data_IF_043789159742
#
_entry.id   IF_043789159742
#
_cell.length_a   1.000
_cell.length_b   1.000
_cell.length_c   1.000
_cell.angle_alpha   90.00
_cell.angle_beta   90.00
_cell.angle_gamma   90.00
#
_symmetry.space_group_name_H-M   'P 1'
#
loop_
_entity.id
_entity.type
_entity.pdbx_description
1 polymer ?
#
# COMPACT_ATOMS: atom_id res chain seq x y z
N UNK A 1 -16.85 -16.48 23.25
CA UNK A 1 -15.56 -16.86 23.43
C UNK A 1 -15.04 -17.86 22.93
N UNK A 2 -15.91 -19.23 23.01
CA UNK A 2 -15.88 -20.72 22.26
C UNK A 2 -15.55 -20.25 20.58
N UNK A 3 -16.11 -19.60 20.01
CA UNK A 3 -16.31 -19.45 18.69
C UNK A 3 -14.86 -18.40 17.97
N UNK A 4 -13.90 -17.66 18.71
CA UNK A 4 -12.68 -17.13 18.30
C UNK A 4 -11.60 -18.19 18.17
N UNK A 5 -11.79 -19.24 19.42
CA UNK A 5 -10.54 -19.87 19.71
C UNK A 5 -10.73 -21.09 18.76
N UNK A 6 -11.93 -21.42 18.63
CA UNK A 6 -12.14 -22.52 17.43
C UNK A 6 -11.59 -21.68 15.89
N UNK A 7 -11.64 -20.35 15.47
CA UNK A 7 -11.30 -19.97 14.42
C UNK A 7 -9.57 -19.81 14.33
N UNK A 8 -9.41 -19.33 15.48
CA UNK A 8 -7.65 -19.25 15.20
C UNK A 8 -7.00 -21.08 15.36
N UNK A 9 -7.45 -22.14 15.97
CA UNK A 9 -7.16 -22.60 15.85
C UNK A 9 -7.14 -23.42 14.41
N UNK A 10 -8.76 -23.20 14.00
CA UNK A 10 -8.72 -23.74 12.56
C UNK A 10 -7.72 -23.01 11.17
N UNK A 11 -7.34 -21.62 11.75
CA UNK A 11 -6.46 -20.71 10.79
C UNK A 11 -4.89 -21.57 11.02
N UNK A 12 -4.96 -21.66 12.57
CA UNK A 12 -3.61 -22.22 12.83
C UNK A 12 -3.07 -23.46 11.86
N UNK A 13 -4.39 -23.99 11.84
CA UNK A 13 -4.32 -25.61 11.56
C UNK A 13 -4.03 -25.51 9.91
N UNK A 14 -4.58 -24.92 9.09
CA UNK A 14 -4.67 -24.63 7.62
C UNK A 14 -3.61 -24.17 7.47
N UNK A 15 -2.59 -23.11 7.79
CA UNK A 15 -1.68 -22.67 7.63
C UNK A 15 -0.45 -23.57 8.08
N UNK A 16 -0.78 -24.65 9.19
CA UNK A 16 0.29 -25.55 9.54
C UNK A 16 0.37 -26.72 8.38
N UNK A 17 -0.48 -27.34 8.30
CA UNK A 17 -0.55 -28.21 6.75
C UNK A 17 -0.04 -27.52 5.41
N UNK A 18 -0.06 -26.38 5.45
CA UNK A 18 0.54 -25.94 3.89
C UNK A 18 2.13 -25.42 4.04
N UNK A 19 2.34 -25.46 5.10
CA UNK A 19 3.86 -25.34 5.54
C UNK A 19 4.30 -27.06 5.06
N UNK A 20 4.02 -27.83 5.86
CA UNK A 20 3.98 -29.10 5.88
C UNK A 20 4.20 -29.90 4.21
N UNK A 21 3.22 -29.28 3.54
CA UNK A 21 2.73 -30.20 2.24
C UNK A 21 3.91 -29.20 1.25
N UNK A 22 4.22 -27.39 1.20
CA UNK A 22 5.26 -27.30 0.45
C UNK A 22 6.88 -27.61 1.19
N UNK A 23 7.44 -28.45 2.38
CA UNK A 23 8.10 -28.40 1.80
C UNK A 23 8.68 -30.31 1.66
N UNK A 24 6.86 -30.58 1.26
CA UNK A 24 7.45 -31.88 0.87
C UNK A 24 7.53 -32.17 -0.99
N UNK A 25 6.72 -30.82 -1.24
CA UNK A 25 6.53 -31.16 -3.19
C UNK A 25 8.03 -31.07 -3.95
N UNK A 26 7.71 -32.10 -4.42
CA UNK A 26 8.61 -32.49 -5.60
C UNK A 26 7.60 -32.34 -6.59
N UNK A 27 7.64 -30.92 -7.29
CA UNK A 27 7.13 -30.49 -8.75
C UNK A 27 6.06 -30.78 -9.25
N UNK A 28 5.46 -32.07 -8.64
CA UNK A 28 4.62 -32.55 -9.93
C UNK A 28 2.96 -32.61 -9.31
N UNK A 29 2.63 -31.60 -7.93
CA UNK A 29 0.73 -32.04 -7.81
C UNK A 29 0.27 -30.35 -8.00
N UNK A 30 -0.49 -29.68 -8.92
CA UNK A 30 -1.28 -28.41 -8.95
C UNK A 30 -2.13 -28.44 -8.58
N UNK A 31 -3.20 -29.38 -8.40
CA UNK A 31 -4.46 -29.56 -7.81
C UNK A 31 -4.78 -29.77 -6.44
N UNK A 32 -3.49 -30.07 -6.03
CA UNK A 32 -3.80 -30.10 -4.35
C UNK A 32 -3.50 -28.95 -3.37
N UNK A 33 -2.87 -28.25 -4.29
CA UNK A 33 -2.45 -26.58 -4.16
C UNK A 33 -3.62 -25.96 -3.93
N UNK A 34 -4.58 -25.90 -5.18
CA UNK A 34 -5.54 -25.01 -4.92
C UNK A 34 -6.59 -25.22 -4.20
N UNK A 35 -7.11 -26.62 -3.46
CA UNK A 35 -8.00 -26.71 -2.70
C UNK A 35 -7.62 -26.43 -1.32
N UNK A 36 -5.92 -26.14 -0.99
CA UNK A 36 -5.50 -25.91 0.20
C UNK A 36 -5.37 -24.37 0.09
N UNK A 37 -5.25 -23.77 -1.06
CA UNK A 37 -5.16 -22.30 -1.12
C UNK A 37 -6.76 -21.63 -0.60
N UNK A 38 -7.69 -22.58 -1.27
CA UNK A 38 -9.05 -22.36 -0.61
C UNK A 38 -8.99 -22.32 1.03
N UNK A 39 -8.96 -23.13 1.65
CA UNK A 39 -8.87 -23.50 2.73
C UNK A 39 -8.29 -22.25 3.82
N UNK A 40 -7.04 -22.33 3.28
CA UNK A 40 -6.29 -20.96 3.66
C UNK A 40 -7.08 -19.72 3.80
N UNK A 41 -7.33 -19.60 2.92
CA UNK A 41 -8.41 -18.16 2.25
C UNK A 41 -9.47 -18.27 3.28
N UNK A 42 -10.28 -19.43 3.13
CA UNK A 42 -11.45 -19.04 3.98
C UNK A 42 -10.91 -18.74 5.78
N UNK A 43 -9.85 -19.71 6.23
CA UNK A 43 -10.00 -19.56 7.14
C UNK A 43 -8.98 -18.45 7.97
N UNK A 44 -8.46 -17.37 7.17
CA UNK A 44 -8.08 -15.90 7.06
C UNK A 44 -8.91 -15.36 7.03
N UNK A 45 -10.04 -15.43 5.61
CA UNK A 45 -11.33 -14.73 5.95
C UNK A 45 -12.15 -14.37 6.97
N UNK A 46 -11.95 -15.93 7.90
CA UNK A 46 -13.05 -16.00 8.83
C UNK A 46 -12.55 -15.12 10.12
N UNK A 47 -11.36 -15.21 10.26
CA UNK A 47 -10.34 -13.93 11.21
C UNK A 47 -10.62 -12.76 10.84
N UNK A 48 -10.17 -12.09 9.94
CA UNK A 48 -10.13 -10.90 9.06
C UNK A 48 -11.61 -10.28 9.32
N UNK A 49 -12.47 -10.78 9.69
CA UNK A 49 -14.37 -9.99 9.93
C UNK A 49 -14.13 -10.11 11.00
N UNK A 50 -13.19 -10.56 12.47
CA UNK A 50 -13.32 -10.03 13.31
C UNK A 50 -13.57 -8.93 14.26
N UNK A 51 -14.25 -8.35 14.95
CA UNK A 51 -14.24 -7.43 15.66
C UNK A 51 -14.63 -7.00 16.98
N UNK A 52 -13.19 -7.27 17.86
CA UNK A 52 -12.12 -6.74 17.51
C UNK A 52 -11.20 -7.28 16.99
N UNK A 53 -10.06 -6.52 16.37
CA UNK A 53 -9.07 -7.72 15.71
C UNK A 53 -8.28 -8.62 16.64
N UNK A 54 -8.34 -10.09 16.00
CA UNK A 54 -7.49 -10.90 17.42
C UNK A 54 -6.24 -10.66 17.21
N UNK A 55 -5.44 -11.28 18.62
CA UNK A 55 -3.88 -11.49 18.89
C UNK A 55 -3.63 -11.97 17.95
N UNK A 56 -2.56 -12.19 17.75
CA UNK A 56 -2.38 -13.39 16.39
C UNK A 56 -1.06 -14.40 17.85
N UNK A 57 -1.14 -15.69 17.44
CA UNK A 57 -0.19 -16.42 18.41
C UNK A 57 1.24 -16.20 17.44
N UNK A 58 2.16 -16.80 18.27
CA UNK A 58 3.19 -16.95 17.24
C UNK A 58 3.85 -18.07 16.58
N UNK A 59 2.79 -19.29 16.45
CA UNK A 59 2.79 -19.64 16.00
C UNK A 59 2.00 -19.51 14.33
N UNK A 60 0.76 -19.08 14.55
CA UNK A 60 0.28 -18.25 13.43
C UNK A 60 1.00 -17.65 12.63
N UNK A 61 2.26 -16.48 13.39
CA UNK A 61 2.85 -15.76 12.86
C UNK A 61 4.51 -16.24 12.20
N UNK A 62 4.60 -17.73 12.92
CA UNK A 62 5.36 -18.28 12.31
C UNK A 62 5.36 -19.10 11.04
N UNK A 63 3.98 -19.24 11.14
CA UNK A 63 3.84 -20.42 9.70
C UNK A 63 3.43 -19.12 8.51
N UNK A 64 2.80 -17.83 8.85
CA UNK A 64 3.08 -16.68 8.29
C UNK A 64 4.23 -16.59 7.67
N UNK A 65 5.20 -16.41 8.11
CA UNK A 65 6.82 -16.10 7.89
C UNK A 65 7.31 -17.49 6.40
N UNK A 66 6.95 -18.53 7.35
CA UNK A 66 7.48 -19.49 6.56
C UNK A 66 6.80 -19.64 5.11
N UNK A 67 5.22 -19.45 5.07
CA UNK A 67 4.74 -19.20 3.64
C UNK A 67 5.12 -18.46 3.13
N UNK A 68 5.57 -17.51 3.54
CA UNK A 68 5.95 -16.32 2.34
C UNK A 68 7.32 -16.68 2.13
N UNK A 69 8.35 -17.48 2.93
CA UNK A 69 9.84 -17.43 2.43
C UNK A 69 9.42 -18.74 1.42
N UNK A 70 8.51 -19.47 1.58
CA UNK A 70 8.34 -20.92 0.69
C UNK A 70 7.62 -20.14 -0.92
N UNK A 71 6.68 -19.85 -0.69
CA UNK A 71 5.60 -19.28 -1.78
C UNK A 71 7.04 -18.45 -2.84
N UNK A 72 7.75 -17.54 -2.03
CA UNK A 72 8.47 -16.31 -2.76
C UNK A 72 7.97 -15.54 -3.85
N UNK A 73 8.03 -14.46 -4.04
CA UNK A 73 7.24 -13.50 -5.12
C UNK A 73 6.48 -13.99 -6.07
N UNK A 74 6.97 -15.06 -6.52
CA UNK A 74 6.53 -15.40 -7.82
C UNK A 74 4.54 -15.87 -8.03
N UNK A 75 4.48 -16.49 -6.71
CA UNK A 75 3.07 -16.66 -6.65
C UNK A 75 2.62 -15.53 -6.07
N UNK A 76 1.97 -14.91 -6.49
CA UNK A 76 1.50 -13.31 -6.72
C UNK A 76 -0.10 -13.67 -6.24
N UNK A 77 -0.64 -14.61 -6.28
CA UNK A 77 -2.23 -15.26 -5.72
C UNK A 77 -1.95 -15.16 -4.45
N UNK A 78 -1.11 -16.23 -3.80
CA UNK A 78 -0.96 -16.90 -2.60
C UNK A 78 -0.31 -15.86 -2.21
N UNK A 79 1.07 -14.82 -1.95
CA UNK A 79 1.40 -13.52 -1.54
C UNK A 79 -0.20 -12.72 -1.16
N UNK A 80 -0.72 -12.39 -2.39
CA UNK A 80 -1.96 -11.29 -1.92
C UNK A 80 -2.73 -11.79 -1.01
N UNK A 81 -3.02 -13.15 -1.09
CA UNK A 81 -4.03 -13.64 0.45
C UNK A 81 -3.39 -13.73 1.83
N UNK A 82 -2.10 -13.74 1.55
CA UNK A 82 -1.05 -13.74 3.12
C UNK A 82 -1.17 -12.34 3.43
N UNK A 83 -0.61 -11.61 2.50
CA UNK A 83 -0.43 -10.43 2.56
C UNK A 83 -1.85 -9.09 3.28
N UNK A 84 -2.51 -9.59 2.49
CA UNK A 84 -4.24 -9.09 2.94
C UNK A 84 -4.66 -9.66 4.24
N UNK A 85 -4.14 -10.92 4.72
CA UNK A 85 -4.55 -11.12 6.20
C UNK A 85 -3.61 -10.34 7.15
N UNK A 86 -2.30 -10.46 6.71
CA UNK A 86 -1.18 -9.91 7.73
C UNK A 86 -1.80 -8.17 7.66
N UNK A 87 -1.83 -7.72 6.70
CA UNK A 87 -2.51 -6.37 6.76
C UNK A 87 -3.90 -5.68 7.61
N UNK A 88 -5.03 -6.46 7.49
CA UNK A 88 -6.17 -7.22 8.30
C UNK A 88 -5.37 -6.79 10.05
N UNK A 89 -4.94 -7.79 10.05
CA UNK A 89 -4.29 -8.17 11.45
C UNK A 89 -3.15 -7.49 11.87
N UNK A 90 -3.08 -6.68 11.09
CA UNK A 90 -1.44 -5.71 11.91
C UNK A 90 -2.50 -4.09 12.44
N UNK A 91 -3.88 -3.91 11.96
CA UNK A 91 -4.71 -3.27 12.74
C UNK A 91 -4.54 -3.25 14.11
N UNK A 92 -4.67 -4.34 14.14
CA UNK A 92 -3.94 -4.95 16.25
C UNK A 92 -2.96 -4.65 16.44
N UNK A 93 -1.91 -3.42 17.04
CA UNK A 93 -0.83 -2.74 17.04
C UNK A 93 0.08 -3.76 17.64
N UNK A 94 -0.38 -5.07 19.03
CA UNK A 94 0.24 -5.69 19.30
C UNK A 94 0.94 -7.02 17.81
N UNK A 95 -0.01 -7.01 17.04
CA UNK A 95 0.22 -7.60 15.87
C UNK A 95 1.70 -7.20 15.23
N UNK A 96 1.90 -5.86 15.20
CA UNK A 96 2.47 -5.45 13.81
C UNK A 96 3.77 -6.26 14.94
N UNK A 97 4.12 -5.49 16.55
CA UNK A 97 5.43 -5.95 17.22
C UNK A 97 5.70 -7.67 16.50
N UNK A 98 4.95 -8.14 16.48
CA UNK A 98 5.11 -9.54 16.52
C UNK A 98 5.38 -10.07 14.92
N UNK A 99 4.37 -9.10 13.75
CA UNK A 99 5.15 -8.86 12.66
C UNK A 99 6.71 -8.80 11.98
N UNK A 100 6.88 -7.75 13.09
CA UNK A 100 8.42 -7.21 13.14
C UNK A 100 9.59 -8.09 13.46
N UNK A 101 9.13 -9.01 14.60
CA UNK A 101 9.98 -10.00 15.14
C UNK A 101 10.22 -11.46 14.77
N UNK A 102 9.15 -11.91 13.42
CA UNK A 102 9.55 -12.79 12.42
C UNK A 102 9.81 -12.72 11.18
N UNK A 103 10.24 -11.31 10.79
CA UNK A 103 11.29 -11.11 9.79
C UNK A 103 10.42 -10.39 8.54
N UNK A 104 8.78 -10.44 8.89
CA UNK A 104 7.93 -9.99 7.72
C UNK A 104 8.32 -8.34 6.94
N UNK A 105 9.04 -7.61 7.34
CA UNK A 105 9.38 -6.52 6.90
C UNK A 105 10.29 -6.92 5.90
N UNK A 106 11.26 -7.72 6.42
CA UNK A 106 12.48 -7.91 5.18
C UNK A 106 12.19 -8.70 4.19
N UNK A 107 11.42 -9.43 4.27
CA UNK A 107 10.65 -10.44 3.35
C UNK A 107 10.06 -9.07 1.92
N UNK A 108 9.10 -8.30 2.52
CA UNK A 108 8.33 -7.36 1.81
C UNK A 108 9.63 -6.18 1.05
N UNK A 109 10.38 -6.15 1.85
CA UNK A 109 11.61 -5.52 1.17
C UNK A 109 12.17 -6.15 -0.23
N UNK A 110 12.31 -7.55 -0.04
CA UNK A 110 12.61 -8.82 -0.95
C UNK A 110 11.36 -8.47 -2.42
N UNK A 111 9.62 -8.44 -1.79
CA UNK A 111 8.97 -8.47 -2.86
C UNK A 111 9.06 -7.42 -3.60
N UNK A 112 9.24 -6.11 -2.58
CA UNK A 112 9.28 -4.71 -3.24
C UNK A 112 10.45 -4.70 -4.25
N UNK A 113 11.86 -5.19 -4.23
CA UNK A 113 12.91 -5.24 -5.72
C UNK A 113 12.13 -5.54 -6.77
N UNK A 114 11.24 -6.93 -6.44
CA UNK A 114 10.79 -7.27 -7.81
C UNK A 114 9.26 -6.51 -8.36
N UNK A 115 9.33 -5.11 -7.47
CA UNK A 115 8.15 -4.25 -7.84
C UNK A 115 7.41 -4.06 -9.69
N UNK A 116 8.38 -4.53 -10.68
CA UNK A 116 8.33 -4.50 -11.90
C UNK A 116 7.46 -5.54 -12.36
N UNK A 117 7.81 -6.42 -11.50
CA UNK A 117 6.82 -7.91 -11.95
C UNK A 117 5.47 -8.39 -11.09
N UNK A 118 5.34 -7.38 -10.26
CA UNK A 118 4.32 -7.80 -9.36
C UNK A 118 2.84 -7.32 -10.21
N UNK A 119 1.69 -7.94 -10.35
CA UNK A 119 0.23 -7.10 -10.35
C UNK A 119 0.12 -5.94 -9.42
N UNK A 120 -0.71 -5.02 -10.19
CA UNK A 120 -1.34 -3.66 -9.48
C UNK A 120 -2.05 -4.12 -8.16
N UNK A 121 -2.80 -5.24 -8.50
CA UNK A 121 -3.85 -5.50 -7.23
C UNK A 121 -2.53 -6.50 -6.30
N UNK A 122 -1.37 -6.75 -6.47
CA UNK A 122 -0.82 -7.09 -5.56
C UNK A 122 0.10 -5.98 -4.72
N UNK A 123 0.38 -4.95 -5.37
CA UNK A 123 1.22 -4.38 -4.80
C UNK A 123 0.04 -3.04 -4.15
N UNK A 124 -0.75 -3.31 -4.24
CA UNK A 124 -1.88 -2.59 -3.48
C UNK A 124 -2.00 -2.73 -1.77
N UNK A 125 -2.30 -4.48 -1.89
CA UNK A 125 -1.91 -5.37 -0.92
C UNK A 125 -0.80 -5.03 -0.27
N UNK A 126 0.54 -5.08 -1.10
CA UNK A 126 1.60 -5.21 -0.08
C UNK A 126 1.44 -3.74 0.64
N UNK A 127 1.44 -2.31 -0.02
CA UNK A 127 1.16 -1.21 0.32
C UNK A 127 0.25 -0.78 1.85
N UNK A 128 -0.60 -1.93 1.55
CA UNK A 128 -1.99 -1.31 2.88
C UNK A 128 -1.52 -2.07 3.96
N UNK A 129 -0.48 -3.28 3.51
CA UNK A 129 -0.10 -4.29 4.67
C UNK A 129 1.62 -3.11 5.60
N UNK A 130 2.00 -2.29 4.00
CA UNK A 130 3.16 -1.89 4.83
C UNK A 130 2.76 -0.30 5.52
N UNK A 131 2.09 0.07 4.68
CA UNK A 131 1.06 1.26 5.69
C UNK A 131 0.67 1.27 7.13
N UNK A 132 -0.14 0.50 7.48
CA UNK A 132 -0.44 -0.25 8.31
C UNK A 132 0.45 -1.05 9.59
N UNK A 133 1.20 -1.10 8.88
CA UNK A 133 2.98 -1.69 10.38
C UNK A 133 3.21 -0.31 10.29
N UNK A 134 3.53 0.42 9.45
CA UNK A 134 4.22 1.86 9.18
C UNK A 134 3.40 2.77 10.27
N UNK A 135 2.22 2.68 10.54
CA UNK A 135 1.44 3.45 11.57
C UNK A 135 1.32 3.42 12.71
N UNK A 136 2.06 2.13 13.29
CA UNK A 136 1.91 1.86 14.81
C UNK A 136 2.78 2.05 15.21
N UNK A 137 4.14 2.51 14.82
CA UNK A 137 5.18 2.75 15.67
C UNK A 137 7.08 3.53 15.14
N UNK A 138 7.23 4.28 15.69
CA UNK A 138 8.91 4.60 15.25
C UNK A 138 9.77 3.32 14.79
N UNK A 139 10.03 1.79 15.14
CA UNK A 139 10.48 1.06 15.68
C UNK A 139 9.86 0.19 13.82
N UNK A 140 8.91 0.42 13.49
CA UNK A 140 8.08 -0.20 12.53
C UNK A 140 9.04 1.03 11.66
N UNK A 141 8.30 2.00 11.29
CA UNK A 141 8.90 2.73 10.20
C UNK A 141 10.58 2.81 9.95
N UNK A 142 11.46 2.66 11.02
CA UNK A 142 13.00 2.96 11.36
C UNK A 142 12.96 1.05 10.04
N UNK A 143 12.23 0.16 10.62
CA UNK A 143 12.63 -1.32 9.74
C UNK A 143 12.11 -1.32 8.58
N UNK A 144 11.20 -0.03 7.78
CA UNK A 144 10.53 -0.38 6.77
C UNK A 144 11.31 0.75 5.56
N UNK A 145 12.22 1.60 6.57
CA UNK A 145 12.81 2.83 5.65
C UNK A 145 13.54 2.03 3.98
N UNK A 146 14.49 0.71 4.11
CA UNK A 146 14.91 0.54 3.51
C UNK A 146 13.22 -0.06 1.92
N UNK A 147 12.17 0.07 2.08
CA UNK A 147 11.28 0.14 1.32
C UNK A 147 10.88 1.14 0.31
N UNK A 148 11.51 2.47 0.95
CA UNK A 148 11.07 4.11 0.20
C UNK A 148 11.69 3.72 -0.69
N UNK A 149 13.11 3.52 -1.36
CA UNK A 149 13.66 3.86 -2.68
C UNK A 149 12.42 2.72 -3.62
N UNK A 150 11.95 1.64 -3.85
CA UNK A 150 11.19 0.59 -4.15
C UNK A 150 9.59 1.32 -4.45
N UNK A 151 8.86 1.80 -3.42
CA UNK A 151 7.76 2.26 -3.16
C UNK A 151 7.86 3.77 -4.36
N UNK A 152 9.05 3.95 -4.34
CA UNK A 152 8.77 5.82 -4.82
C UNK A 152 8.57 5.19 -6.27
N UNK A 153 9.86 4.29 -6.58
CA UNK A 153 9.88 3.96 -7.85
C UNK A 153 8.87 2.54 -8.54
N UNK A 154 7.85 2.28 -8.03
CA UNK A 154 6.35 1.65 -8.06
C UNK A 154 5.67 2.79 -8.49
N UNK A 155 5.62 3.80 -7.54
CA UNK A 155 4.62 4.94 -7.87
C UNK A 155 4.52 5.81 -8.92
N UNK A 156 6.74 6.05 -9.46
CA UNK A 156 6.71 6.77 -10.70
C UNK A 156 6.21 5.89 -12.11
N UNK A 157 6.68 4.38 -11.81
CA UNK A 157 6.27 3.25 -12.98
C UNK A 157 4.28 3.30 -13.27
N UNK A 158 3.70 3.73 -11.69
CA UNK A 158 2.21 3.70 -12.23
C UNK A 158 1.41 4.21 -11.67
N UNK A 159 2.31 5.85 -12.70
CA UNK A 159 1.50 6.90 -12.56
C UNK A 159 -0.14 7.01 -12.86
N UNK A 160 -0.64 6.01 -13.62
CA UNK A 160 -1.68 5.84 -14.07
C UNK A 160 -3.14 4.95 -13.37
N UNK A 161 -2.51 4.54 -12.82
CA UNK A 161 -3.30 3.21 -11.85
C UNK A 161 -3.37 4.05 -9.66
N UNK A 162 -4.72 4.68 -9.87
CA UNK A 162 -4.92 5.26 -8.78
C UNK A 162 -4.68 4.22 -7.38
N UNK A 163 -5.56 3.03 -7.64
CA UNK A 163 -5.14 2.71 -6.47
C UNK A 163 -3.63 2.00 -6.00
N UNK A 164 -2.88 1.73 -7.11
CA UNK A 164 -1.53 1.69 -6.42
C UNK A 164 -0.80 2.82 -6.05
N UNK A 165 -0.84 3.95 -6.60
CA UNK A 165 -0.58 5.12 -6.23
C UNK A 165 -1.02 5.56 -5.36
N UNK A 166 -2.53 5.53 -4.71
CA UNK A 166 -2.83 5.22 -3.49
C UNK A 166 -2.00 5.12 -2.55
N UNK A 167 -1.87 3.40 -2.57
CA UNK A 167 -1.32 2.65 -1.70
C UNK A 167 0.39 3.23 -1.49
N UNK A 168 1.04 3.31 -2.68
CA UNK A 168 2.07 4.01 -2.35
C UNK A 168 2.91 5.63 -1.66
N UNK A 169 1.40 5.91 -1.83
CA UNK A 169 1.82 7.30 -0.99
C UNK A 169 1.21 7.61 0.16
N UNK A 170 0.07 6.53 0.81
CA UNK A 170 -0.54 6.64 2.14
C UNK A 170 0.96 5.95 3.23
N UNK A 171 1.38 4.67 2.00
CA UNK A 171 3.00 3.85 2.97
C UNK A 171 3.89 5.12 2.79
N UNK A 172 3.86 6.19 2.12
CA UNK A 172 5.07 7.05 2.48
C UNK A 172 4.93 7.88 3.16
N UNK A 173 3.54 8.55 3.40
CA UNK A 173 2.79 8.98 4.25
C UNK A 173 3.44 8.60 6.00
N UNK A 174 2.89 7.13 6.28
CA UNK A 174 3.15 6.84 7.52
C UNK A 174 4.72 6.64 7.76
N UNK A 175 5.51 6.22 6.60
CA UNK A 175 7.29 6.19 6.98
C UNK A 175 7.87 7.66 7.29
N UNK A 176 6.91 8.85 7.09
CA UNK A 176 7.55 10.15 7.13
C UNK A 176 6.91 10.42 8.52
N UNK A 177 5.69 10.16 8.83
CA UNK A 177 5.18 10.55 9.97
C UNK A 177 6.68 10.21 11.56
N UNK A 178 6.43 11.86 11.86
CA UNK A 178 7.51 11.83 12.53
C UNK A 178 9.24 11.39 12.53
N UNK A 179 9.31 11.63 11.38
CA UNK A 179 10.75 10.40 11.02
C UNK A 179 11.13 11.05 9.78
N UNK A 180 12.29 12.73 10.18
CA UNK A 180 13.06 13.46 9.49
C UNK A 180 14.20 12.34 8.59
N UNK A 181 14.57 11.08 9.25
CA UNK A 181 16.03 10.90 8.40
C UNK A 181 15.11 9.44 7.17
N UNK A 182 13.57 9.60 7.11
CA UNK A 182 12.87 8.75 6.11
C UNK A 182 12.76 10.40 5.04
N UNK A 183 12.07 11.18 5.62
CA UNK A 183 11.87 12.31 5.03
C UNK A 183 13.10 12.59 4.18
N UNK A 184 13.98 12.65 4.56
CA UNK A 184 15.49 13.21 4.23
C UNK A 184 15.62 12.00 2.54
N UNK A 185 15.37 10.85 3.11
CA UNK A 185 15.67 9.62 2.12
C UNK A 185 14.65 9.96 0.51
N UNK A 186 13.77 10.08 1.01
CA UNK A 186 12.45 10.10 0.11
C UNK A 186 13.04 11.52 -1.17
N UNK A 187 13.42 12.48 -0.53
CA UNK A 187 14.11 13.77 -1.23
C UNK A 187 15.58 12.95 -2.30
N UNK A 188 16.51 12.09 -1.10
CA UNK A 188 17.69 12.06 -1.87
C UNK A 188 17.83 11.43 -2.98
N UNK A 189 16.63 9.94 -2.90
CA UNK A 189 15.73 9.15 -4.12
C UNK A 189 15.16 9.73 -5.01
N UNK A 190 14.91 11.28 -5.15
CA UNK A 190 13.92 12.02 -5.86
C UNK A 190 12.38 12.26 -5.87
N UNK A 191 12.33 11.58 -4.88
CA UNK A 191 10.62 11.50 -4.18
C UNK A 191 9.92 12.88 -4.78
N UNK A 192 10.66 13.91 -4.19
CA UNK A 192 10.03 15.20 -4.80
C UNK A 192 9.09 15.19 -5.86
N UNK A 193 9.98 15.28 -6.92
CA UNK A 193 9.61 15.43 -8.47
C UNK A 193 8.59 14.37 -8.67
N UNK A 194 8.77 12.83 -8.12
CA UNK A 194 7.79 11.75 -8.40
C UNK A 194 6.19 12.23 -7.72
N UNK A 195 6.41 12.65 -6.06
CA UNK A 195 5.13 13.29 -5.61
C UNK A 195 4.00 13.99 -6.46
N UNK A 196 5.30 15.38 -7.05
CA UNK A 196 4.95 16.71 -7.50
C UNK A 196 3.63 15.41 -9.01
N UNK A 197 4.47 14.71 -9.75
CA UNK A 197 3.59 13.82 -11.15
C UNK A 197 2.47 13.57 -10.27
N UNK A 198 2.76 12.27 -9.46
CA UNK A 198 1.07 11.44 -9.18
C UNK A 198 0.37 12.43 -8.19
N UNK A 199 0.96 13.44 -7.92
CA UNK A 199 -0.52 14.84 -7.14
C UNK A 199 -1.04 15.24 -8.77
N UNK A 200 0.24 15.65 -9.56
CA UNK A 200 -0.77 16.16 -10.90
C UNK A 200 -1.43 15.17 -11.79
N UNK A 201 -0.97 13.70 -11.70
CA UNK A 201 -1.92 12.70 -12.56
C UNK A 201 -3.35 12.77 -11.95
N UNK A 202 -3.42 12.72 -10.29
CA UNK A 202 -4.32 12.23 -9.28
C UNK A 202 -5.37 13.22 -10.00
N UNK A 203 -4.94 14.96 -10.05
CA UNK A 203 -5.79 16.09 -10.31
C UNK A 203 -6.37 16.00 -11.62
N UNK A 204 -5.41 15.58 -12.90
CA UNK A 204 -5.90 15.41 -14.17
C UNK A 204 -6.71 14.10 -14.08
N UNK A 205 -6.53 13.07 -13.73
CA UNK A 205 -7.87 12.19 -13.81
C UNK A 205 -8.97 12.44 -13.11
N UNK A 206 -9.00 13.32 -12.26
CA UNK A 206 -10.04 13.54 -11.40
C UNK A 206 -11.06 14.67 -12.46
N UNK A 207 -10.66 15.72 -12.72
CA UNK A 207 -11.03 16.78 -13.74
C UNK A 207 -11.76 15.47 -15.40
N UNK A 208 -11.00 15.03 -15.31
CA UNK A 208 -11.44 13.62 -16.70
C UNK A 208 -12.67 12.94 -15.85
N UNK A 209 -13.05 12.97 -15.06
CA UNK A 209 -13.46 11.88 -14.13
C UNK A 209 -15.42 12.75 -14.00
N UNK A 210 -14.89 14.06 -14.24
CA UNK A 210 -15.61 15.34 -13.32
C UNK A 210 -16.66 15.74 -15.12
N UNK A 211 -15.79 16.36 -15.99
CA UNK A 211 -16.11 16.41 -17.25
C UNK A 211 -17.16 14.85 -17.83
N UNK A 212 -16.63 13.71 -17.93
CA UNK A 212 -17.16 12.73 -17.77
C UNK A 212 -18.58 12.91 -17.38
N UNK A 213 -18.83 12.83 -15.87
CA UNK A 213 -19.99 13.27 -15.27
C UNK A 213 -20.89 13.95 -16.04
N UNK A 214 -20.39 15.25 -16.17
CA UNK A 214 -21.54 16.50 -16.79
C UNK A 214 -21.43 16.25 -18.11
N UNK A 215 -20.99 15.35 -18.38
CA UNK A 215 -21.60 14.97 -20.35
C UNK A 215 -22.72 14.47 -20.40
N UNK A 216 -22.54 12.64 -19.61
CA UNK A 216 -23.20 11.88 -19.28
C UNK A 216 -25.13 12.09 -18.44
N UNK A 217 -25.07 13.41 -18.19
CA UNK A 217 -26.22 14.02 -17.12
C UNK A 217 -27.11 14.29 -18.13
N UNK A 218 -26.47 14.48 -19.31
CA UNK A 218 -27.30 14.60 -20.65
C UNK A 218 -28.08 13.75 -21.65
N UNK A 219 -27.44 12.48 -21.24
CA UNK A 219 -27.75 11.28 -22.62
C UNK A 219 -27.71 10.23 -22.09
N UNK A 220 -28.63 9.63 -20.50
CA UNK A 220 -28.42 8.48 -20.09
C UNK A 220 -30.27 7.57 -20.31
N UNK A 221 -30.43 6.80 -21.38
CA UNK A 221 -31.63 6.29 -21.60
C UNK A 221 -31.90 5.28 -21.01
N UNK A 222 -30.72 5.13 -19.90
CA UNK A 222 -30.98 3.52 -19.43
C UNK A 222 -30.21 3.47 -17.88
N UNK A 223 -31.85 3.29 -16.83
CA UNK A 223 -31.28 3.63 -15.42
C UNK A 223 -30.26 2.81 -14.92
N UNK A 224 -30.35 1.51 -15.08
CA UNK A 224 -28.92 0.58 -14.67
C UNK A 224 -27.61 0.59 -14.76
N UNK A 225 -27.10 0.80 -16.11
CA UNK A 225 -26.21 1.06 -16.49
C UNK A 225 -25.60 2.62 -16.31
N UNK A 226 -26.08 2.96 -16.01
CA UNK A 226 -26.13 4.95 -15.65
C UNK A 226 -25.40 4.89 -14.00
N UNK A 227 -26.27 4.19 -13.28
CA UNK A 227 -25.74 4.06 -11.76
C UNK A 227 -24.75 3.32 -11.56
N UNK A 228 -24.66 2.44 -11.85
CA UNK A 228 -23.51 1.46 -11.52
C UNK A 228 -21.68 1.93 -12.56
N UNK A 229 -22.23 3.04 -13.67
CA UNK A 229 -20.92 3.64 -14.26
C UNK A 229 -20.98 5.09 -13.12
N UNK A 230 -22.01 5.67 -13.03
CA UNK A 230 -21.92 7.07 -11.42
C UNK A 230 -21.09 6.58 -10.44
N UNK A 231 -21.45 5.23 -10.04
CA UNK A 231 -20.68 4.68 -8.70
C UNK A 231 -19.55 4.16 -9.27
N UNK A 232 -19.04 3.83 -9.89
CA UNK A 232 -17.67 3.44 -10.34
C UNK A 232 -16.36 5.27 -10.43
N UNK A 233 -17.21 6.31 -11.32
CA UNK A 233 -16.77 7.60 -11.49
C UNK A 233 -16.79 8.37 -10.08
N UNK A 234 -17.64 8.02 -9.14
CA UNK A 234 -17.91 8.53 -8.12
C UNK A 234 -16.12 8.11 -6.68
N UNK A 235 -16.23 7.07 -6.69
CA UNK A 235 -15.08 6.20 -6.42
C UNK A 235 -13.97 6.24 -6.91
N UNK A 236 -13.93 6.62 -8.41
CA UNK A 236 -12.59 7.06 -8.91
C UNK A 236 -12.27 8.40 -8.44
N UNK A 237 -13.23 9.16 -8.46
CA UNK A 237 -12.78 10.59 -7.76
C UNK A 237 -12.39 11.05 -6.84
N UNK A 238 -13.12 10.32 -5.64
CA UNK A 238 -12.55 10.11 -4.03
C UNK A 238 -11.07 9.21 -4.16
N UNK A 239 -10.85 8.28 -4.79
CA UNK A 239 -9.63 7.75 -4.97
C UNK A 239 -8.63 8.93 -5.56
N UNK A 240 -9.05 9.88 -6.93
CA UNK A 240 -8.16 10.88 -6.89
C UNK A 240 -7.81 11.91 -5.65
N UNK A 241 -8.59 12.06 -5.58
CA UNK A 241 -8.88 12.92 -4.15
C UNK A 241 -7.88 12.86 -3.02
N UNK A 242 -7.73 11.72 -2.70
CA UNK A 242 -7.17 10.89 -1.76
C UNK A 242 -5.82 10.86 -2.27
N UNK A 243 -5.54 9.92 -3.36
CA UNK A 243 -4.29 10.60 -3.82
C UNK A 243 -3.57 11.82 -3.70
N UNK A 244 -4.12 13.02 -4.18
CA UNK A 244 -3.67 14.42 -3.94
C UNK A 244 -3.49 15.14 -2.71
N UNK A 245 -4.73 14.36 -1.49
CA UNK A 245 -4.44 14.84 0.21
C UNK A 245 -3.30 13.99 0.21
N UNK A 246 -2.58 13.05 0.09
CA UNK A 246 -1.63 12.09 0.92
C UNK A 246 -0.12 12.04 -0.01
N UNK A 247 -0.39 12.56 -1.71
CA UNK A 247 0.87 13.60 -1.84
C UNK A 247 1.30 14.64 -1.50
N UNK A 248 0.31 15.61 -1.03
CA UNK A 248 0.27 16.86 -0.06
C UNK A 248 0.63 16.67 0.93
N UNK A 249 0.51 15.85 1.61
CA UNK A 249 1.01 15.45 3.21
C UNK A 249 2.55 14.81 3.37
N UNK A 250 2.59 13.95 2.66
CA UNK A 250 4.18 13.64 2.68
C UNK A 250 5.09 14.92 2.14
N UNK A 251 5.05 15.41 0.76
CA UNK A 251 5.57 16.65 0.46
C UNK A 251 5.85 18.02 1.91
N UNK A 252 4.37 17.80 2.17
CA UNK A 252 4.84 19.18 3.59
C UNK A 252 5.34 18.55 4.45
N UNK A 253 5.45 17.01 4.82
CA UNK A 253 6.40 16.21 6.09
C UNK A 253 7.72 16.78 5.46
N UNK A 254 8.14 16.54 4.03
CA UNK A 254 8.99 16.50 3.55
C UNK A 254 9.72 18.17 3.57
N UNK A 255 9.18 18.88 3.32
CA UNK A 255 9.37 20.70 3.75
C UNK A 255 9.40 20.96 4.67
N UNK A 256 8.93 20.06 6.34
CA UNK A 256 9.04 20.59 6.92
C UNK A 256 10.71 19.83 7.53
N UNK A 257 11.35 19.00 7.07
CA UNK A 257 12.42 18.50 7.36
C UNK A 257 13.44 19.73 6.47
N UNK A 258 14.22 20.76 7.70
CA UNK A 258 14.91 21.60 7.44
C UNK A 258 16.00 21.03 7.09
N UNK A 259 16.57 20.71 6.02
CA UNK A 259 17.60 20.31 5.37
C UNK A 259 17.83 20.87 3.68
N UNK A 260 19.27 21.15 3.94
CA UNK A 260 19.69 21.26 2.82
C UNK A 260 19.68 20.47 1.19
N UNK A 261 19.55 18.84 1.55
CA UNK A 261 19.24 18.30 0.68
C UNK A 261 17.43 18.74 0.34
N UNK A 262 16.51 18.71 1.14
CA UNK A 262 14.75 19.57 0.48
C UNK A 262 14.85 20.73 0.12
N UNK A 263 16.05 21.50 0.36
CA UNK A 263 15.92 22.65 -0.04
C UNK A 263 16.35 23.01 -1.53
N UNK A 264 17.69 22.44 -1.78
CA UNK A 264 18.02 22.15 -2.88
C UNK A 264 16.97 21.48 -4.04
N UNK A 265 16.57 20.23 -3.37
CA UNK A 265 15.70 19.56 -4.52
C UNK A 265 14.15 20.74 -5.04
N UNK A 266 13.91 20.88 -3.89
CA UNK A 266 12.60 22.16 -4.04
C UNK A 266 12.90 23.02 -4.82
N UNK A 267 14.16 23.62 -5.13
CA UNK A 267 14.58 24.89 -6.12
C UNK A 267 14.94 23.87 -7.30
N UNK A 268 15.41 22.67 -7.78
CA UNK A 268 15.39 21.72 -8.42
C UNK A 268 14.44 21.29 -9.02
N UNK A 269 13.10 21.39 -8.49
CA UNK A 269 11.65 20.38 -9.15
C UNK A 269 11.29 21.71 -9.68
N UNK A 270 10.92 20.52 -10.84
CA UNK A 270 10.11 21.56 -12.42
C UNK A 270 8.81 21.20 -11.85
N UNK A 271 8.05 22.61 -11.83
CA UNK A 271 7.11 22.62 -12.28
C UNK A 271 6.77 23.18 -12.79
N UNK A 272 7.40 23.54 -14.10
CA UNK A 272 7.17 23.74 -15.23
C UNK A 272 6.39 23.02 -16.37
N UNK A 273 6.92 21.64 -16.32
CA UNK A 273 6.57 20.67 -17.18
C UNK A 273 5.15 19.89 -16.96
N UNK A 274 4.55 20.77 -15.73
CA UNK A 274 2.68 20.23 -15.92
C UNK A 274 2.19 21.86 -16.42
N UNK A 275 2.43 22.81 -16.85
CA UNK A 275 1.59 23.62 -17.60
C UNK A 275 1.04 24.74 -16.77
N UNK A 276 0.00 25.72 -17.29
CA UNK A 276 -0.87 25.97 -15.99
C UNK A 276 -1.44 25.23 -15.24
N UNK A 277 -1.27 24.73 -13.97
CA UNK A 277 -2.21 24.30 -12.91
C UNK A 277 -2.49 24.95 -12.13
N UNK A 278 -3.55 25.42 -11.47
CA UNK A 278 -3.97 26.03 -10.19
C UNK A 278 -3.47 25.21 -9.25
N UNK A 279 -4.23 23.53 -9.08
CA UNK A 279 -3.79 23.14 -8.12
C UNK A 279 -2.64 22.92 -7.31
N UNK A 280 -1.66 22.83 -8.13
CA UNK A 280 -0.25 22.12 -8.63
C UNK A 280 0.89 24.03 -7.89
N UNK A 281 -0.15 25.12 -8.39
CA UNK A 281 0.59 26.54 -8.23
C UNK A 281 -0.02 26.67 -6.94
N UNK A 282 -0.75 26.32 -6.46
CA UNK A 282 -1.17 26.23 -4.99
C UNK A 282 -0.22 25.80 -4.31
N UNK A 283 -0.32 24.08 -4.40
CA UNK A 283 0.98 23.21 -3.82
C UNK A 283 2.07 23.70 -3.72
N UNK A 284 2.70 24.38 -4.61
CA UNK A 284 4.05 25.15 -5.17
C UNK A 284 4.32 26.09 -3.76
N UNK A 285 3.23 26.75 -3.55
CA UNK A 285 3.16 27.96 -2.61
C UNK A 285 3.37 27.56 -1.55
N UNK A 286 2.64 26.64 -0.89
CA UNK A 286 2.24 25.86 -0.03
C UNK A 286 3.90 25.20 0.77
N UNK A 287 4.09 24.55 -0.19
CA UNK A 287 5.55 23.96 0.26
C UNK A 287 6.50 25.35 0.20
N UNK A 288 6.81 26.17 -0.49
CA UNK A 288 7.80 27.18 -0.23
C UNK A 288 7.71 27.91 1.37
N UNK A 289 6.06 28.21 1.18
CA UNK A 289 6.08 28.82 2.74
C UNK A 289 6.33 27.72 3.94
N UNK A 290 5.91 26.69 3.92
CA UNK A 290 6.73 25.97 4.96
C UNK A 290 8.26 26.11 5.33
N UNK A 291 8.95 25.79 4.25
CA UNK A 291 10.34 26.12 4.37
C UNK A 291 10.96 27.35 4.94
N UNK A 292 9.94 28.45 5.03
CA UNK A 292 10.29 29.82 5.68
C UNK A 292 10.00 29.71 7.17
N UNK A 293 8.71 28.83 7.64
CA UNK A 293 8.15 28.91 9.29
C UNK A 293 9.08 28.34 9.77
#
# INVERSE_FOLDING_TARGET
>A
MTSLVEKMKRCEAALASQVEQWSEQDEAHSQSSRQMLDLVKSSVEALSTETPVPRLSESIAGHCSSLLELSGPGDTVFLRVLTQFLADMSLNEENGVMLLRFGIPSFYLLVLQEWSTLPPDTLRVVFDLLSTISSSNAQSRQTLRPCIPYILAAVEHHLYEMDVLYGGVVTLSMLTTMNDENCSLIVQRGGLQILLSAFYHAHRMEDTVQKVRQKKSFQSSSALLARTQTRRLKEQAVLCLSVQKWCRDVLLKVCRTRSKAVQDALKKADFGVYGHCIPLDELKWSLIFEQRG
#
